data_IF_797341748216
#
_entry.id   IF_797341748216
#
_cell.length_a   1.000
_cell.length_b   1.000
_cell.length_c   1.000
_cell.angle_alpha   90.00
_cell.angle_beta   90.00
_cell.angle_gamma   90.00
#
_symmetry.space_group_name_H-M   'P 1'
#
loop_
_entity.id
_entity.type
_entity.pdbx_description
1 polymer ?
#
# COMPACT_ATOMS: atom_id res chain seq x y z
N UNK A 1 0.98 -5.79 28.48
CA UNK A 1 1.67 -6.42 27.34
C UNK A 1 1.97 -7.65 27.14
N UNK A 2 1.75 -8.62 26.16
CA UNK A 2 1.50 -10.00 26.17
C UNK A 2 2.93 -10.93 26.19
N UNK A 3 3.76 -10.20 27.03
CA UNK A 3 4.92 -10.51 26.85
C UNK A 3 6.46 -10.64 25.61
N UNK A 4 5.93 -9.71 24.69
CA UNK A 4 6.42 -10.05 23.67
C UNK A 4 7.48 -9.18 23.18
N UNK A 5 8.77 -9.38 22.88
CA UNK A 5 9.87 -7.77 22.01
C UNK A 5 9.91 -8.69 20.84
N UNK A 6 10.04 -7.66 19.57
CA UNK A 6 10.25 -7.53 18.43
C UNK A 6 11.81 -8.09 18.22
N UNK A 7 11.55 -8.98 17.61
CA UNK A 7 12.59 -9.52 16.76
C UNK A 7 13.75 -9.00 15.82
N UNK A 8 12.75 -8.27 14.80
CA UNK A 8 13.33 -7.89 13.67
C UNK A 8 11.95 -6.83 13.07
N UNK A 9 12.33 -5.21 12.22
CA UNK A 9 11.58 -4.73 11.47
C UNK A 9 11.62 -4.86 10.00
N UNK A 10 10.67 -5.34 9.56
CA UNK A 10 10.97 -5.40 8.07
C UNK A 10 11.07 -4.63 7.14
N UNK A 11 10.32 -3.12 7.63
CA UNK A 11 10.40 -2.19 6.92
C UNK A 11 12.01 -1.52 7.22
N UNK A 12 12.29 -1.90 8.78
CA UNK A 12 13.78 -0.75 8.71
C UNK A 12 14.61 -1.86 8.13
N UNK A 13 14.71 -2.97 8.17
CA UNK A 13 15.66 -4.17 7.29
C UNK A 13 15.69 -3.71 6.04
N UNK A 14 14.44 -3.61 4.94
CA UNK A 14 14.16 -3.29 3.48
C UNK A 14 14.81 -2.08 3.55
N UNK A 15 14.77 -1.02 4.12
CA UNK A 15 15.56 0.39 3.80
C UNK A 15 16.74 0.22 4.19
N UNK A 16 17.48 -0.31 4.79
CA UNK A 16 18.66 -0.58 4.93
C UNK A 16 19.67 -1.30 3.82
N UNK A 17 18.91 -1.90 3.17
CA UNK A 17 19.16 -3.38 2.26
C UNK A 17 18.96 -2.72 0.90
N UNK A 18 17.98 -1.74 0.95
CA UNK A 18 17.90 -1.52 -0.61
C UNK A 18 17.89 0.19 -0.89
N UNK A 19 17.79 1.26 0.06
CA UNK A 19 17.55 2.47 0.30
C UNK A 19 16.34 2.86 -0.10
N UNK A 20 14.99 2.06 -0.08
CA UNK A 20 13.48 1.92 -0.64
C UNK A 20 12.41 1.75 0.57
N UNK A 21 11.42 2.27 0.41
CA UNK A 21 10.51 1.75 1.28
C UNK A 21 10.22 0.16 0.71
N UNK A 22 9.78 -0.07 2.33
CA UNK A 22 8.80 -1.82 1.85
C UNK A 22 7.30 -1.57 0.94
N UNK A 23 7.91 -2.00 -0.15
CA UNK A 23 5.99 -1.79 -0.54
C UNK A 23 5.61 -2.96 0.10
N UNK A 24 4.09 -2.88 0.61
CA UNK A 24 3.28 -3.78 1.24
C UNK A 24 1.93 -3.71 0.65
N UNK A 25 1.23 -3.03 0.05
CA UNK A 25 -0.03 -3.15 -0.67
C UNK A 25 0.13 -2.38 -1.89
N UNK A 26 -0.85 -3.13 -3.06
CA UNK A 26 -1.13 -2.38 -4.55
C UNK A 26 -2.28 -2.32 -4.74
N UNK A 27 -2.81 -0.90 -5.56
CA UNK A 27 -4.51 -1.73 -6.11
C UNK A 27 -3.95 -1.95 -7.63
N UNK A 28 -4.54 -3.13 -7.66
CA UNK A 28 -4.17 -3.96 -9.41
C UNK A 28 -5.96 -3.84 -9.89
N UNK A 29 -6.00 -3.88 -11.51
CA UNK A 29 -6.67 -3.80 -12.47
C UNK A 29 -6.19 -4.83 -13.15
N UNK A 30 -7.51 -5.53 -13.41
CA UNK A 30 -7.10 -7.07 -14.41
C UNK A 30 -7.21 -5.52 -15.77
N UNK A 31 -6.00 -6.47 -17.18
CA UNK A 31 -5.73 -5.91 -18.35
C UNK A 31 -7.28 -5.78 -19.22
N UNK A 32 -8.21 -6.62 -19.27
CA UNK A 32 -9.48 -6.93 -19.42
C UNK A 32 -10.23 -5.41 -19.09
N UNK A 33 -9.89 -4.57 -18.55
CA UNK A 33 -11.01 -3.18 -18.11
C UNK A 33 -11.00 -2.46 -19.33
N UNK A 34 -9.39 -2.18 -20.40
CA UNK A 34 -9.06 -1.58 -21.17
C UNK A 34 -9.29 0.06 -21.57
N UNK A 35 -10.42 0.18 -22.24
CA UNK A 35 -10.52 1.84 -22.28
C UNK A 35 -11.13 2.44 -20.92
N UNK A 36 -11.56 1.64 -19.88
CA UNK A 36 -12.00 2.48 -18.63
C UNK A 36 -11.24 2.28 -17.57
N UNK A 37 -10.09 1.72 -17.92
CA UNK A 37 -8.83 1.87 -16.66
C UNK A 37 -8.25 3.27 -16.03
N UNK A 38 -8.44 4.17 -17.34
CA UNK A 38 -8.34 5.83 -16.42
C UNK A 38 -9.63 6.29 -15.64
N UNK A 39 -10.83 5.97 -16.35
CA UNK A 39 -11.85 6.28 -15.60
C UNK A 39 -12.10 5.33 -14.00
N UNK A 40 -11.96 4.14 -13.76
CA UNK A 40 -11.33 3.41 -12.65
C UNK A 40 -10.02 4.16 -11.76
N UNK A 41 -9.36 4.63 -12.12
CA UNK A 41 -8.07 5.50 -11.39
C UNK A 41 -8.23 6.30 -10.72
N UNK A 42 -8.87 6.96 -12.09
CA UNK A 42 -9.19 8.96 -11.10
C UNK A 42 -10.34 8.79 -10.13
N UNK A 43 -11.49 7.61 -10.50
CA UNK A 43 -12.46 7.58 -9.11
C UNK A 43 -11.62 6.53 -8.10
N UNK A 44 -10.78 5.81 -8.24
CA UNK A 44 -9.87 5.30 -6.83
C UNK A 44 -9.37 6.67 -5.97
N UNK A 45 -8.81 7.44 -6.54
CA UNK A 45 -8.15 8.51 -6.35
C UNK A 45 -9.06 9.52 -5.76
N UNK A 46 -10.18 9.78 -6.31
CA UNK A 46 -10.73 10.84 -6.07
C UNK A 46 -11.60 10.42 -4.33
N UNK A 47 -11.89 8.54 -4.18
CA UNK A 47 -12.08 7.88 -3.22
C UNK A 47 -11.13 8.48 -2.21
N UNK A 48 -10.09 8.21 -2.39
CA UNK A 48 -9.00 8.79 -1.35
C UNK A 48 -8.75 9.85 -0.69
N UNK A 49 -8.87 10.75 -1.79
CA UNK A 49 -8.71 12.38 -1.23
C UNK A 49 -9.71 12.34 -0.42
N UNK A 50 -11.19 11.93 -0.90
CA UNK A 50 -12.74 12.07 -0.27
C UNK A 50 -12.14 11.26 1.24
N UNK A 51 -11.26 10.50 1.57
CA UNK A 51 -11.44 10.13 2.94
C UNK A 51 -10.29 10.52 3.53
N UNK A 52 -9.29 11.25 2.97
CA UNK A 52 -8.40 12.24 3.42
C UNK A 52 -8.88 13.30 4.13
N UNK A 53 -9.88 14.01 3.35
CA UNK A 53 -10.48 15.48 3.49
C UNK A 53 -11.03 15.22 4.37
N UNK A 54 -11.80 14.11 4.78
CA UNK A 54 -12.99 13.99 5.57
C UNK A 54 -12.53 12.97 6.93
N UNK A 55 -11.46 13.04 7.22
CA UNK A 55 -10.33 12.14 7.89
C UNK A 55 -11.85 11.03 9.48
N UNK A 56 -12.50 12.19 10.12
CA UNK A 56 -12.89 12.30 10.93
C UNK A 56 -14.25 11.24 10.84
N UNK A 57 -14.97 11.26 8.99
CA UNK A 57 -16.10 10.76 9.13
C UNK A 57 -15.72 9.36 8.24
N UNK A 58 -14.51 9.72 7.67
CA UNK A 58 -13.97 8.42 7.24
C UNK A 58 -13.45 7.15 8.21
N UNK A 59 -13.36 7.62 8.77
CA UNK A 59 -12.31 6.75 10.40
C UNK A 59 -13.94 6.04 11.29
N UNK A 60 -15.29 6.65 11.28
CA UNK A 60 -16.22 6.55 12.28
C UNK A 60 -17.28 5.02 11.43
N UNK A 61 -16.66 5.16 9.69
CA UNK A 61 -16.98 4.59 9.16
C UNK A 61 -16.13 3.10 9.43
N UNK A 62 -14.72 3.39 8.97
CA UNK A 62 -14.04 2.16 9.39
C UNK A 62 -13.92 1.79 10.03
N UNK A 63 -14.26 2.23 11.56
CA UNK A 63 -13.91 1.44 12.93
C UNK A 63 -15.23 0.20 12.81
N UNK A 64 -15.70 0.58 12.03
CA UNK A 64 -17.10 -0.86 11.47
C UNK A 64 -16.45 -2.07 11.47
N UNK A 65 -15.15 -1.87 10.67
CA UNK A 65 -14.35 -2.81 10.78
C UNK A 65 -12.98 -3.21 11.35
N UNK A 66 -12.97 -2.83 12.36
CA UNK A 66 -11.51 -2.32 13.57
C UNK A 66 -11.49 -3.57 14.43
N UNK A 67 -12.65 -3.97 14.67
CA UNK A 67 -11.97 -5.54 15.25
C UNK A 67 -12.16 -4.84 16.69
N UNK A 68 -12.84 -3.98 17.24
CA UNK A 68 -12.79 -3.48 18.51
C UNK A 68 -11.65 -2.86 18.90
N UNK A 69 -10.81 -2.08 18.16
CA UNK A 69 -10.00 -1.73 18.76
C UNK A 69 -9.82 -0.10 18.95
N UNK A 70 -9.08 0.79 19.79
CA UNK A 70 -9.59 2.20 19.99
C UNK A 70 -9.60 2.99 19.17
N UNK A 71 -10.18 3.69 18.90
CA UNK A 71 -10.03 4.85 17.86
C UNK A 71 -8.56 5.70 17.51
N UNK A 72 -8.41 6.06 18.88
CA UNK A 72 -6.88 6.46 18.61
C UNK A 72 -5.89 5.64 18.03
N UNK A 73 -6.08 4.60 18.38
CA UNK A 73 -4.98 3.33 17.77
C UNK A 73 -5.53 3.25 16.32
N UNK A 74 -6.46 2.99 16.13
CA UNK A 74 -7.14 2.79 14.34
C UNK A 74 -6.62 3.74 13.57
N UNK A 75 -7.11 5.20 14.00
CA UNK A 75 -6.65 6.44 13.40
C UNK A 75 -4.83 6.34 13.28
N UNK A 76 -4.43 6.13 14.35
CA UNK A 76 -2.44 5.92 13.89
C UNK A 76 -2.33 4.58 12.80
N UNK A 77 -2.92 3.90 13.14
CA UNK A 77 -2.52 2.24 12.08
C UNK A 77 -3.00 2.78 10.72
N UNK A 78 -4.37 3.70 10.75
CA UNK A 78 -4.30 3.71 9.49
C UNK A 78 -3.93 5.05 8.40
N UNK A 79 -3.05 5.79 9.54
CA UNK A 79 -2.45 6.94 9.18
C UNK A 79 -0.82 6.59 8.33
N UNK A 80 -0.32 5.19 9.15
CA UNK A 80 0.49 4.31 8.69
C UNK A 80 0.66 3.96 7.21
N UNK A 81 -0.46 3.78 6.62
CA UNK A 81 -0.71 2.86 5.18
C UNK A 81 -1.61 4.06 4.37
N UNK A 82 -2.25 4.72 4.99
CA UNK A 82 -3.10 5.94 4.50
C UNK A 82 -2.85 7.29 4.39
N UNK A 83 -2.17 7.86 3.30
CA UNK A 83 -1.06 8.96 3.17
C UNK A 83 -1.34 9.44 1.81
N UNK A 84 -0.48 10.33 1.95
CA UNK A 84 -0.06 10.70 0.30
C UNK A 84 0.55 10.21 -0.84
N UNK A 85 1.26 9.44 -0.01
CA UNK A 85 1.73 7.85 -1.05
C UNK A 85 0.67 6.94 -1.63
N UNK A 86 -0.30 6.92 -0.83
CA UNK A 86 -1.71 6.52 -1.23
C UNK A 86 -2.14 6.71 -2.13
N UNK A 87 -2.29 7.69 -2.56
CA UNK A 87 -2.50 8.89 -3.82
C UNK A 87 -1.73 8.97 -4.64
N UNK A 88 -0.33 8.36 -4.42
CA UNK A 88 0.84 8.64 -5.56
C UNK A 88 1.70 7.88 -4.97
N UNK A 89 2.68 6.92 -4.78
CA UNK A 89 3.79 6.39 -4.62
C UNK A 89 5.03 6.83 -5.35
N UNK A 90 4.85 7.45 -6.62
CA UNK A 90 5.92 8.10 -7.47
C UNK A 90 6.88 6.77 -7.95
N UNK A 91 7.95 7.60 -8.01
CA UNK A 91 9.04 6.37 -9.29
C UNK A 91 9.71 6.02 -8.09
N UNK A 92 9.90 5.97 -6.84
CA UNK A 92 10.31 5.87 -5.82
C UNK A 92 9.66 4.62 -4.72
N UNK A 93 8.37 4.85 -5.61
CA UNK A 93 7.40 3.05 -4.63
C UNK A 93 7.27 2.61 -5.95
N UNK A 94 7.33 2.91 -7.28
CA UNK A 94 7.42 2.04 -8.29
C UNK A 94 8.26 1.46 -8.44
N UNK A 95 10.16 2.11 -7.84
CA UNK A 95 11.16 1.22 -7.69
C UNK A 95 11.31 0.09 -6.72
N UNK A 96 10.97 0.52 -5.85
CA UNK A 96 10.39 -0.36 -4.73
C UNK A 96 9.70 -1.36 -5.10
N UNK A 97 8.36 -1.08 -5.80
CA UNK A 97 7.87 -2.22 -6.25
C UNK A 97 8.03 -3.21 -7.06
N UNK A 98 9.12 -2.62 -8.03
CA UNK A 98 10.02 -3.21 -8.83
C UNK A 98 11.35 -4.02 -7.93
N UNK A 99 12.31 -3.37 -6.99
CA UNK A 99 13.22 -4.45 -6.22
C UNK A 99 12.74 -5.58 -5.87
N UNK A 100 11.46 -5.35 -5.77
CA UNK A 100 10.83 -6.31 -4.42
C UNK A 100 10.72 -8.18 -5.49
N UNK A 101 10.19 -7.58 -6.37
CA UNK A 101 9.75 -8.16 -7.90
C UNK A 101 11.06 -8.85 -8.54
N UNK A 102 12.15 -8.02 -8.69
CA UNK A 102 13.53 -8.41 -8.99
C UNK A 102 14.12 -9.82 -7.77
N UNK A 103 14.04 -9.16 -6.88
CA UNK A 103 14.45 -10.22 -5.77
C UNK A 103 13.90 -11.93 -5.48
N UNK A 104 12.52 -11.70 -5.70
CA UNK A 104 11.04 -12.60 -6.22
C UNK A 104 11.76 -13.43 -6.98
N UNK A 105 11.87 -12.93 -8.24
CA UNK A 105 12.09 -13.64 -9.65
C UNK A 105 13.57 -14.49 -9.52
N UNK A 106 14.13 -13.75 -8.54
CA UNK A 106 15.78 -14.28 -8.65
C UNK A 106 15.74 -15.78 -7.79
N UNK A 107 14.62 -15.58 -6.83
CA UNK A 107 14.63 -17.22 -5.55
C UNK A 107 13.31 -17.92 -6.31
N UNK A 108 12.96 -17.50 -7.43
CA UNK A 108 11.70 -18.35 -8.31
C UNK A 108 10.39 -18.38 -7.27
N UNK A 109 10.35 -17.23 -7.00
CA UNK A 109 8.77 -17.14 -6.15
C UNK A 109 7.53 -17.30 -7.44
N UNK A 110 7.63 -16.74 -8.54
CA UNK A 110 6.26 -17.50 -9.51
C UNK A 110 7.03 -18.13 -10.56
N UNK A 111 6.28 -18.64 -11.32
CA UNK A 111 6.07 -19.50 -12.45
C UNK A 111 6.79 -18.55 -13.53
N UNK A 112 6.61 -17.16 -13.73
CA UNK A 112 7.02 -16.28 -14.54
C UNK A 112 7.26 -15.16 -14.06
N UNK A 113 7.97 -14.36 -14.83
CA UNK A 113 8.69 -13.22 -14.36
C UNK A 113 7.83 -11.85 -14.62
N UNK A 114 6.99 -10.95 -13.20
CA UNK A 114 6.13 -10.40 -13.63
C UNK A 114 6.07 -9.12 -14.33
N UNK A 115 5.28 -8.76 -15.45
CA UNK A 115 5.30 -7.23 -15.89
C UNK A 115 4.25 -6.75 -15.24
N UNK A 116 5.60 -5.60 -15.13
CA UNK A 116 4.92 -3.82 -14.29
C UNK A 116 4.14 -3.48 -15.60
N UNK A 117 3.10 -2.83 -15.61
CA UNK A 117 2.35 -1.74 -16.18
C UNK A 117 2.03 -0.57 -15.21
N UNK A 118 1.60 0.60 -15.34
CA UNK A 118 1.36 1.98 -14.17
C UNK A 118 0.17 2.28 -15.22
N UNK A 119 -0.58 2.58 -14.97
CA UNK A 119 -1.71 3.64 -15.35
C UNK A 119 -1.15 4.84 -14.81
N UNK A 120 -1.55 5.83 -16.24
CA UNK A 120 -0.71 7.29 -16.45
C UNK A 120 -2.16 8.29 -15.44
#
# INVERSE_FOLDING_TARGET
SEGLSKSLDLGEWWLLETGLPLPLGVNVARRDIGERLPDLSAVLLDSIRAGLDNRPEAMRYAMRFGRGIDLDLADRFVGMYVNELTCDYGDEGRKAVEELLVRGDAIGAFPEPVRLDYVA
#
